data_IF_062490662093
#
_entry.id   IF_062490662093
#
_cell.length_a   1.000
_cell.length_b   1.000
_cell.length_c   1.000
_cell.angle_alpha   90.00
_cell.angle_beta   90.00
_cell.angle_gamma   90.00
#
_symmetry.space_group_name_H-M   'P 1'
#
loop_
_entity.id
_entity.type
_entity.pdbx_description
1 polymer ?
#
# COMPACT_ATOMS: atom_id res chain seq x y z
N UNK A 1 -23.04 -32.37 19.59
CA UNK A 1 -22.12 -31.78 19.58
C UNK A 1 -21.95 -31.61 21.40
N UNK A 2 -20.78 -32.39 22.13
CA UNK A 2 -20.29 -32.40 23.71
C UNK A 2 -19.62 -30.88 23.55
N UNK A 3 -19.85 -30.54 25.13
CA UNK A 3 -19.20 -29.44 25.53
C UNK A 3 -17.78 -29.01 25.70
N UNK A 4 -17.53 -30.17 25.34
CA UNK A 4 -15.85 -30.29 25.36
C UNK A 4 -15.68 -30.08 23.84
N UNK A 5 -16.51 -30.13 23.23
CA UNK A 5 -15.80 -30.12 21.35
C UNK A 5 -16.69 -28.60 21.08
N UNK A 6 -17.27 -28.26 21.72
CA UNK A 6 -17.91 -26.77 21.62
C UNK A 6 -16.54 -25.78 22.05
N UNK A 7 -16.32 -25.94 22.88
CA UNK A 7 -15.30 -25.36 23.59
C UNK A 7 -13.83 -25.49 23.13
N UNK A 8 -13.45 -26.14 22.22
CA UNK A 8 -12.27 -26.94 21.45
C UNK A 8 -12.77 -25.94 20.22
N UNK A 9 -13.47 -25.45 19.32
CA UNK A 9 -14.02 -25.53 18.29
C UNK A 9 -13.88 -23.85 18.74
N UNK A 10 -14.35 -23.11 19.64
CA UNK A 10 -14.28 -21.65 20.05
C UNK A 10 -12.96 -21.68 20.47
N UNK A 11 -11.80 -22.49 20.98
CA UNK A 11 -10.43 -21.73 21.07
C UNK A 11 -9.93 -21.79 19.82
N UNK A 12 -10.17 -22.67 19.11
CA UNK A 12 -9.54 -22.60 17.63
C UNK A 12 -9.76 -21.61 16.50
N UNK A 13 -11.03 -20.94 16.55
CA UNK A 13 -11.59 -20.13 16.32
C UNK A 13 -10.98 -18.80 16.69
N UNK A 14 -10.53 -18.69 18.17
CA UNK A 14 -10.14 -17.42 18.56
C UNK A 14 -8.78 -17.26 18.22
N UNK A 15 -7.75 -18.52 18.17
CA UNK A 15 -6.41 -18.64 17.95
C UNK A 15 -6.11 -18.24 16.46
N UNK A 16 -7.35 -18.85 15.51
CA UNK A 16 -6.89 -18.02 14.35
C UNK A 16 -7.05 -16.49 14.23
N UNK A 17 -8.19 -15.93 15.22
CA UNK A 17 -8.47 -14.60 15.05
C UNK A 17 -6.91 -13.54 15.73
N UNK A 18 -6.65 -14.24 16.74
CA UNK A 18 -5.53 -13.16 17.36
C UNK A 18 -4.50 -13.69 16.11
N UNK A 19 -4.06 -14.46 15.65
CA UNK A 19 -3.08 -14.61 14.73
C UNK A 19 -3.04 -13.72 13.37
N UNK A 20 -4.75 -13.56 12.95
CA UNK A 20 -4.45 -12.28 12.12
C UNK A 20 -4.75 -11.35 12.38
N UNK A 21 -4.88 -11.05 13.59
CA UNK A 21 -4.69 -9.94 14.11
C UNK A 21 -3.37 -9.13 14.20
N UNK A 22 -2.26 -10.23 14.54
CA UNK A 22 -0.39 -10.08 14.52
C UNK A 22 -0.16 -10.07 13.10
N UNK A 23 -0.75 -10.67 12.23
CA UNK A 23 -0.37 -10.63 11.38
C UNK A 23 -0.85 -9.51 10.28
N UNK A 24 -1.86 -8.95 10.86
CA UNK A 24 -2.19 -7.68 9.93
C UNK A 24 -1.65 -6.68 10.58
N UNK A 25 -1.34 -6.54 11.97
CA UNK A 25 -0.67 -5.83 12.56
C UNK A 25 0.86 -5.12 11.87
N UNK A 26 1.79 -6.21 11.75
CA UNK A 26 3.14 -6.43 11.81
C UNK A 26 3.35 -6.23 10.06
N UNK A 27 2.24 -6.27 9.04
CA UNK A 27 1.86 -6.39 7.75
C UNK A 27 1.78 -4.98 7.44
N UNK A 28 0.82 -4.26 8.37
CA UNK A 28 0.81 -2.49 8.88
C UNK A 28 2.07 -1.83 9.03
N UNK A 29 2.57 -2.46 10.04
CA UNK A 29 4.01 -1.63 10.13
C UNK A 29 4.61 -1.56 8.81
N UNK A 30 5.17 -2.63 8.26
CA UNK A 30 6.50 -2.91 7.18
C UNK A 30 5.55 -2.20 5.89
N UNK A 31 4.19 -1.88 5.29
CA UNK A 31 3.32 -1.03 4.55
C UNK A 31 3.82 0.09 4.72
N UNK A 32 3.42 0.55 5.81
CA UNK A 32 3.58 2.20 6.76
C UNK A 32 4.86 2.74 6.41
N UNK A 33 5.83 1.33 6.87
CA UNK A 33 7.06 2.43 6.88
C UNK A 33 7.36 2.50 5.23
N UNK A 34 7.22 1.89 4.27
CA UNK A 34 7.91 2.21 2.93
C UNK A 34 7.34 3.08 3.00
N UNK A 35 5.78 3.81 3.04
CA UNK A 35 5.39 5.05 2.82
C UNK A 35 5.71 5.84 3.72
N UNK A 36 6.01 6.08 4.81
CA UNK A 36 6.98 6.73 5.84
C UNK A 36 8.18 7.09 5.08
N UNK A 37 9.12 6.13 4.73
CA UNK A 37 10.33 6.36 3.50
C UNK A 37 10.22 7.19 2.70
N UNK A 38 9.47 7.02 1.81
CA UNK A 38 8.79 7.60 0.43
C UNK A 38 8.51 9.24 0.80
N UNK A 39 7.45 9.26 1.62
CA UNK A 39 7.10 10.87 2.36
C UNK A 39 8.09 11.71 2.70
N UNK A 40 9.11 10.93 3.58
CA UNK A 40 10.06 11.55 4.52
C UNK A 40 11.26 12.53 3.62
N UNK A 41 11.25 11.39 2.71
CA UNK A 41 12.44 11.42 1.56
C UNK A 41 12.49 12.68 0.34
N UNK A 42 11.01 12.64 -0.40
CA UNK A 42 10.74 12.95 -1.36
C UNK A 42 11.09 14.94 -1.49
N UNK A 43 10.72 15.64 -0.15
CA UNK A 43 11.15 16.86 -0.51
C UNK A 43 12.90 17.05 -0.10
N UNK A 44 13.52 16.04 0.69
CA UNK A 44 14.86 16.29 0.57
C UNK A 44 15.62 15.96 -0.48
N UNK A 45 14.98 15.17 -1.21
CA UNK A 45 15.55 14.46 -2.21
C UNK A 45 15.27 15.19 -3.56
N UNK A 46 14.29 15.51 -3.48
CA UNK A 46 14.05 16.66 -4.47
C UNK A 46 14.49 18.18 -4.86
N UNK A 47 14.76 18.73 -3.59
CA UNK A 47 15.44 19.45 -3.46
C UNK A 47 16.79 20.09 -3.66
N UNK A 48 17.56 18.49 -2.98
CA UNK A 48 19.60 18.62 -3.20
C UNK A 48 19.87 17.77 -4.15
N UNK A 49 19.13 16.66 -4.64
CA UNK A 49 19.48 15.87 -5.64
C UNK A 49 19.03 16.18 -7.07
N UNK A 50 17.95 16.72 -6.80
CA UNK A 50 17.00 17.09 -8.63
C UNK A 50 17.67 18.65 -8.42
N UNK A 51 17.70 19.51 -8.04
CA UNK A 51 17.69 20.73 -8.26
C UNK A 51 16.45 21.61 -7.90
N UNK A 52 15.19 20.39 -7.64
CA UNK A 52 13.82 21.12 -7.76
C UNK A 52 14.23 22.52 -6.79
N UNK A 53 13.21 23.54 -6.96
CA UNK A 53 12.80 24.58 -5.99
C UNK A 53 11.89 23.94 -4.81
N UNK A 54 12.42 24.42 -3.37
CA UNK A 54 11.54 24.07 -2.30
C UNK A 54 10.34 24.47 -2.93
N UNK A 55 9.11 25.32 -3.13
CA UNK A 55 8.22 25.46 -3.93
C UNK A 55 7.56 24.39 -4.97
N UNK A 56 8.49 23.57 -5.76
CA UNK A 56 8.05 22.58 -6.92
C UNK A 56 8.10 21.25 -6.17
N UNK A 57 8.61 21.11 -5.15
CA UNK A 57 8.86 20.12 -4.17
C UNK A 57 7.54 20.06 -3.43
N UNK A 58 7.12 21.19 -2.74
CA UNK A 58 6.24 21.42 -2.29
C UNK A 58 4.77 20.78 -2.53
N UNK A 59 5.09 21.64 -4.03
CA UNK A 59 3.70 21.05 -4.67
C UNK A 59 3.41 19.74 -5.26
N UNK A 60 5.08 19.44 -5.53
CA UNK A 60 4.60 17.72 -6.11
C UNK A 60 4.48 17.14 -4.24
N UNK A 61 4.38 17.15 -3.54
CA UNK A 61 4.11 16.49 -2.33
C UNK A 61 2.99 16.64 -2.10
N UNK A 62 2.04 18.08 -2.10
CA UNK A 62 1.11 18.23 -1.93
C UNK A 62 0.14 17.09 -3.05
N UNK A 63 0.47 17.73 -3.99
CA UNK A 63 -0.45 16.57 -5.08
C UNK A 63 -0.40 14.82 -4.70
N UNK A 64 0.71 14.72 -4.32
CA UNK A 64 1.17 13.05 -4.22
C UNK A 64 -0.46 13.04 -3.49
N UNK A 65 -0.04 13.87 -2.22
CA UNK A 65 -0.68 13.42 -0.97
C UNK A 65 -2.37 13.37 -1.41
N UNK A 66 -2.64 14.40 -1.94
CA UNK A 66 -4.08 14.69 -2.58
C UNK A 66 -5.16 13.94 -3.59
N UNK A 67 -3.66 13.18 -4.17
CA UNK A 67 -4.14 11.74 -5.08
C UNK A 67 -3.98 10.40 -4.40
N UNK A 68 -3.32 10.39 -3.58
CA UNK A 68 -2.95 9.36 -2.29
C UNK A 68 -4.28 9.07 -1.82
N UNK A 69 -5.01 9.80 -1.40
CA UNK A 69 -6.42 10.12 -0.67
C UNK A 69 -7.54 10.10 -1.60
N UNK A 70 -7.50 10.30 -2.43
CA UNK A 70 -8.48 10.52 -4.07
C UNK A 70 -8.30 8.38 -4.41
N UNK A 71 -7.46 8.27 -4.64
CA UNK A 71 -7.13 6.30 -4.86
C UNK A 71 -8.18 5.43 -3.86
N UNK A 72 -7.53 5.98 -2.45
CA UNK A 72 -8.51 5.36 -1.46
C UNK A 72 -10.17 5.34 -1.84
N UNK A 73 -10.62 5.94 -2.18
CA UNK A 73 -12.00 5.73 -2.92
C UNK A 73 -12.01 4.94 -3.73
N UNK A 74 -11.18 5.12 -4.92
CA UNK A 74 -10.98 3.48 -5.69
C UNK A 74 -10.45 3.03 -5.41
N UNK A 75 -10.00 1.99 -4.25
CA UNK A 75 -9.76 1.07 -3.57
C UNK A 75 -10.57 0.15 -2.78
N UNK A 76 -11.48 1.27 -2.00
CA UNK A 76 -12.67 0.51 -1.86
C UNK A 76 -13.50 0.32 -2.70
N UNK A 77 -13.91 1.05 -4.10
CA UNK A 77 -14.30 0.55 -4.60
C UNK A 77 -14.22 -0.82 -5.14
N UNK A 78 -13.11 -0.92 -5.74
CA UNK A 78 -12.34 -2.21 -6.42
C UNK A 78 -12.04 -3.57 -5.50
N UNK A 79 -11.94 -3.21 -4.23
CA UNK A 79 -11.83 -4.27 -2.87
C UNK A 79 -13.21 -5.11 -2.53
N UNK A 80 -13.17 -5.94 -3.02
CA UNK A 80 -14.09 -7.43 -2.44
C UNK A 80 -15.62 -7.30 -3.34
N UNK A 81 -15.32 -6.36 -4.78
CA UNK A 81 -15.78 -6.25 -5.75
C UNK A 81 -15.42 -6.59 -7.36
N UNK A 82 -14.68 -6.27 -7.50
CA UNK A 82 -13.60 -6.92 -8.56
C UNK A 82 -12.34 -7.99 -8.22
N UNK A 83 -11.72 -7.29 -7.06
CA UNK A 83 -10.34 -8.06 -6.95
C UNK A 83 -10.86 -8.33 -4.93
N UNK A 84 -10.58 -9.51 -4.78
CA UNK A 84 -10.11 -9.94 -3.09
C UNK A 84 -9.18 -8.96 -2.60
N UNK A 85 -9.38 -8.67 -1.24
CA UNK A 85 -9.17 -7.80 -0.42
C UNK A 85 -7.21 -7.74 -0.28
N UNK A 86 -7.21 -9.08 -0.59
CA UNK A 86 -5.82 -9.78 -0.01
C UNK A 86 -5.11 -9.66 -1.64
N UNK A 87 -5.72 -10.05 -2.10
CA UNK A 87 -4.98 -9.73 -3.95
C UNK A 87 -4.92 -8.65 -3.80
N UNK A 88 -5.69 -7.45 -4.14
CA UNK A 88 -5.61 -5.81 -4.36
C UNK A 88 -4.72 -5.64 -3.76
N UNK A 89 -4.43 -5.86 -1.87
CA UNK A 89 -3.16 -5.94 -1.12
C UNK A 89 -2.02 -6.11 -1.45
N UNK A 90 -1.46 -6.89 -2.32
CA UNK A 90 -0.82 -7.95 -2.31
C UNK A 90 -0.06 -7.39 -3.51
N UNK A 91 -1.05 -7.11 -4.88
CA UNK A 91 -1.06 -6.39 -5.96
C UNK A 91 -0.35 -5.03 -6.14
N UNK A 92 -0.89 -4.23 -4.81
CA UNK A 92 -0.63 -2.34 -4.31
C UNK A 92 0.65 -2.55 -3.77
N UNK A 93 1.27 -3.03 -3.10
CA UNK A 93 2.62 -4.28 -2.50
C UNK A 93 3.33 -4.13 -3.84
N UNK A 94 3.11 -5.13 -4.48
CA UNK A 94 3.85 -5.26 -5.73
C UNK A 94 4.08 -3.94 -6.81
N UNK A 95 3.06 -2.92 -7.04
CA UNK A 95 3.45 -1.91 -7.79
C UNK A 95 4.74 -0.80 -7.25
N UNK A 96 4.37 -0.76 -5.11
CA UNK A 96 5.29 -0.50 -4.46
C UNK A 96 6.88 -0.92 -4.75
N UNK A 97 6.85 -1.87 -5.12
CA UNK A 97 8.16 -2.56 -5.02
C UNK A 97 8.75 -2.10 -6.48
N UNK A 98 8.14 -2.22 -7.24
CA UNK A 98 8.34 -1.94 -8.82
C UNK A 98 8.51 -0.02 -8.59
N UNK A 99 8.08 0.75 -8.04
CA UNK A 99 8.43 2.10 -7.50
C UNK A 99 9.34 2.09 -7.23
N UNK A 100 9.69 1.42 -5.75
CA UNK A 100 11.32 1.26 -5.79
C UNK A 100 12.64 0.97 -6.41
N UNK A 101 12.15 0.40 -7.42
CA UNK A 101 13.21 -0.17 -8.14
C UNK A 101 13.41 1.23 -9.26
N UNK A 102 12.45 1.92 -9.40
CA UNK A 102 12.51 3.06 -10.29
C UNK A 102 13.26 3.94 -9.31
N UNK A 103 12.50 4.33 -8.36
CA UNK A 103 13.62 4.91 -7.34
C UNK A 103 14.86 4.76 -7.22
N UNK A 104 15.40 3.57 -6.77
CA UNK A 104 16.63 3.46 -6.69
C UNK A 104 17.26 3.36 -8.11
N UNK A 105 16.68 2.90 -9.31
CA UNK A 105 17.42 3.62 -10.70
C UNK A 105 18.36 5.22 -10.92
N UNK A 106 17.18 5.90 -9.80
CA UNK A 106 17.53 7.83 -10.42
C UNK A 106 19.12 7.88 -9.70
N UNK A 107 19.48 7.16 -8.88
CA UNK A 107 21.03 6.98 -7.94
C UNK A 107 22.32 6.50 -9.55
N UNK A 108 21.63 6.08 -10.30
CA UNK A 108 22.14 4.91 -11.42
C UNK A 108 22.35 5.96 -12.62
N UNK A 109 21.54 6.63 -12.94
CA UNK A 109 21.07 7.00 -14.07
C UNK A 109 21.54 8.79 -14.72
N UNK A 110 21.54 9.05 -15.15
CA UNK A 110 22.59 10.46 -15.37
C UNK A 110 21.20 11.34 -15.06
N UNK A 111 21.85 12.98 -14.79
CA UNK A 111 20.65 13.92 -14.22
C UNK A 111 19.55 14.15 -15.28
N UNK A 112 19.95 14.11 -16.92
CA UNK A 112 18.51 14.53 -17.45
C UNK A 112 17.21 13.31 -17.34
N UNK A 113 17.55 11.91 -16.88
CA UNK A 113 17.32 10.93 -16.85
C UNK A 113 16.62 10.79 -15.48
N UNK A 114 17.26 11.64 -14.22
CA UNK A 114 16.41 11.25 -12.71
C UNK A 114 15.24 11.81 -12.75
N UNK A 115 14.94 12.65 -12.96
CA UNK A 115 13.66 13.19 -13.11
C UNK A 115 12.80 12.38 -13.50
N UNK A 116 12.89 11.97 -14.50
CA UNK A 116 12.08 11.45 -15.25
C UNK A 116 11.57 9.83 -14.61
N UNK A 117 12.76 9.10 -14.01
CA UNK A 117 12.48 7.78 -12.98
C UNK A 117 12.07 8.26 -11.80
N UNK A 118 12.35 9.40 -11.06
CA UNK A 118 11.72 9.75 -10.34
C UNK A 118 9.92 9.80 -10.77
N UNK A 119 9.51 10.75 -11.39
CA UNK A 119 8.06 11.32 -11.40
C UNK A 119 7.30 9.42 -11.98
N UNK A 120 8.24 8.53 -12.71
CA UNK A 120 7.59 7.46 -12.81
C UNK A 120 7.34 6.72 -11.74
N UNK A 121 8.63 6.27 -10.95
CA UNK A 121 8.07 5.86 -9.66
C UNK A 121 7.67 6.21 -8.99
N UNK A 122 7.07 7.21 -8.35
CA UNK A 122 5.90 8.19 -7.76
C UNK A 122 4.60 8.28 -8.36
N UNK A 123 4.59 7.72 -9.48
CA UNK A 123 3.21 7.32 -10.07
C UNK A 123 3.17 6.14 -9.77
N UNK A 124 3.91 5.29 -10.14
CA UNK A 124 3.36 3.89 -9.71
C UNK A 124 3.29 3.60 -8.30
N UNK A 125 4.38 4.40 -7.56
CA UNK A 125 4.22 3.94 -5.15
C UNK A 125 2.84 4.46 -5.56
N UNK A 126 2.19 6.13 -5.50
CA UNK A 126 1.33 6.59 -5.61
C UNK A 126 -0.24 5.73 -5.65
N UNK A 127 -0.28 4.88 -6.85
CA UNK A 127 -1.34 3.96 -7.08
C UNK A 127 -0.89 2.94 -6.08
N UNK A 128 0.41 2.49 -5.95
CA UNK A 128 -0.13 1.47 -4.99
C UNK A 128 -0.09 1.60 -3.69
N UNK A 129 -0.03 2.58 -2.92
CA UNK A 129 -0.03 3.00 -2.07
C UNK A 129 -1.48 3.68 -1.86
N UNK A 130 -2.30 4.24 -2.17
CA UNK A 130 -3.63 4.94 -2.51
C UNK A 130 -4.43 3.30 -2.64
N UNK A 131 -3.91 2.16 -3.21
CA UNK A 131 -5.35 0.92 -2.66
C UNK A 131 -5.01 0.33 -1.91
N UNK A 132 -3.80 0.40 -1.10
CA UNK A 132 -3.39 -0.36 0.11
C UNK A 132 -4.30 -0.07 1.73
N UNK A 133 -4.77 1.00 1.75
CA UNK A 133 -4.85 1.15 3.07
C UNK A 133 -6.80 0.80 3.16
N UNK A 134 -7.51 0.60 1.91
CA UNK A 134 -8.61 0.42 1.86
C UNK A 134 -9.19 -1.34 2.30
N UNK A 135 -8.23 -1.91 1.29
CA UNK A 135 -7.67 -3.58 1.33
C UNK A 135 -7.50 -3.86 2.91
N UNK A 136 -6.34 -3.24 3.95
CA UNK A 136 -5.79 -3.68 4.89
C UNK A 136 -7.07 -3.31 5.92
N UNK A 137 -7.83 -2.20 5.85
CA UNK A 137 -9.25 -2.20 6.83
C UNK A 137 -10.14 -2.78 6.44
N UNK A 138 -10.62 -3.36 5.25
CA UNK A 138 -11.26 -4.61 4.81
C UNK A 138 -11.30 -5.96 5.30
N UNK A 139 -9.76 -6.20 5.21
CA UNK A 139 -9.22 -7.33 5.74
C UNK A 139 -9.53 -7.74 7.74
N UNK A 140 -8.97 -6.35 8.54
CA UNK A 140 -9.29 -6.20 9.95
C UNK A 140 -11.04 -6.44 9.95
N UNK A 141 -12.03 -5.94 9.34
CA UNK A 141 -13.23 -6.27 9.10
C UNK A 141 -13.61 -7.66 9.09
N UNK A 142 -12.84 -8.27 8.24
CA UNK A 142 -13.29 -9.70 7.62
C UNK A 142 -12.82 -10.84 8.86
N UNK A 143 -12.03 -10.09 9.28
CA UNK A 143 -11.37 -11.12 10.86
C UNK A 143 -12.54 -11.59 11.41
N UNK A 144 -13.68 -11.28 11.64
CA UNK A 144 -14.59 -11.18 12.42
C UNK A 144 -15.92 -12.15 11.96
N UNK A 145 -16.30 -12.59 12.24
CA UNK A 145 -17.72 -13.40 11.87
C UNK A 145 -18.77 -12.35 12.18
N UNK A 146 -18.85 -11.72 13.71
CA UNK A 146 -20.33 -11.25 14.23
C UNK A 146 -19.93 -9.35 14.10
N UNK A 147 -20.42 -9.06 13.46
CA UNK A 147 -20.34 -7.68 13.25
C UNK A 147 -19.95 -6.59 14.77
N UNK A 148 -20.60 -7.32 15.91
CA UNK A 148 -20.28 -6.40 16.92
C UNK A 148 -19.84 -7.21 17.79
N UNK A 149 -18.84 -7.91 17.46
CA UNK A 149 -18.25 -8.93 18.46
C UNK A 149 -16.87 -7.71 18.84
N UNK A 150 -17.11 -7.71 20.36
CA UNK A 150 -15.61 -6.67 21.34
C UNK A 150 -14.43 -6.63 20.53
N UNK A 151 -13.81 -7.84 20.44
CA UNK A 151 -12.59 -7.70 19.77
C UNK A 151 -12.35 -6.82 18.42
N UNK A 152 -13.34 -6.91 17.34
CA UNK A 152 -13.17 -5.91 16.03
C UNK A 152 -12.70 -4.56 16.62
N UNK A 153 -13.00 -3.91 17.55
CA UNK A 153 -12.58 -2.87 17.62
C UNK A 153 -11.29 -2.61 18.57
N UNK A 154 -10.52 -3.53 19.33
CA UNK A 154 -9.00 -3.97 19.39
C UNK A 154 -8.56 -4.11 18.14
N UNK A 155 -8.58 -4.67 17.35
CA UNK A 155 -8.01 -5.19 16.11
C UNK A 155 -8.53 -4.21 15.00
N UNK A 156 -8.70 -2.83 14.97
CA UNK A 156 -8.83 -1.68 15.05
C UNK A 156 -7.48 -0.96 15.31
N UNK A 157 -7.38 -1.04 16.53
CA UNK A 157 -6.58 -0.15 17.11
C UNK A 157 -5.66 -0.30 17.11
N UNK A 158 -4.79 -1.63 17.25
CA UNK A 158 -3.85 -2.74 16.69
C UNK A 158 -3.09 -2.28 15.44
N UNK A 159 -4.47 -1.99 14.98
CA UNK A 159 -3.81 -2.02 13.16
C UNK A 159 -3.42 -0.26 12.73
N UNK A 160 -4.39 0.22 13.67
CA UNK A 160 -3.86 1.50 13.91
C UNK A 160 -2.37 2.10 14.57
N UNK A 161 -2.33 1.04 15.60
CA UNK A 161 -1.05 1.24 16.21
C UNK A 161 0.20 0.89 15.44
N UNK A 162 -0.04 -0.11 14.80
CA UNK A 162 1.12 -0.95 13.60
C UNK A 162 1.45 0.32 12.30
N UNK A 163 0.36 1.18 12.27
CA UNK A 163 0.51 2.21 10.99
C UNK A 163 1.42 3.22 11.97
N UNK A 164 1.33 3.62 13.61
CA UNK A 164 2.28 4.60 14.07
C UNK A 164 3.67 3.76 14.54
N UNK A 165 3.83 2.87 14.73
CA UNK A 165 5.24 2.00 14.76
C UNK A 165 5.49 2.19 13.39
N UNK A 166 4.94 1.90 12.08
CA UNK A 166 5.54 1.83 10.91
C UNK A 166 6.09 3.41 10.63
N UNK A 167 5.47 4.47 10.89
CA UNK A 167 5.64 6.19 10.43
C UNK A 167 7.19 6.07 11.58
N UNK A 168 7.10 5.78 12.82
CA UNK A 168 7.75 5.92 13.72
C UNK A 168 9.63 5.76 13.14
N UNK A 169 9.96 4.28 12.55
CA UNK A 169 10.25 3.39 12.53
C UNK A 169 11.12 4.08 10.98
N UNK A 170 10.00 4.04 10.27
CA UNK A 170 10.55 4.98 8.43
C UNK A 170 11.13 6.06 8.51
N UNK A 171 10.68 7.25 9.46
CA UNK A 171 11.18 8.34 9.58
C UNK A 171 12.69 8.49 10.47
N UNK A 172 12.62 7.60 11.45
CA UNK A 172 14.29 7.41 12.05
C UNK A 172 15.24 6.89 10.52
N UNK A 173 14.81 5.84 9.74
CA UNK A 173 15.88 5.31 9.19
C UNK A 173 15.81 6.34 8.19
N UNK A 174 14.59 7.35 7.73
CA UNK A 174 14.91 8.11 6.84
C UNK A 174 16.03 9.17 7.25
N UNK A 175 15.53 9.46 8.17
CA UNK A 175 16.71 10.83 9.02
C UNK A 175 17.86 10.09 8.77
N UNK A 176 18.56 8.61 9.02
CA UNK A 176 19.96 8.28 9.21
C UNK A 176 20.15 8.46 7.75
N UNK A 177 19.91 7.50 6.93
CA UNK A 177 20.24 7.46 5.58
C UNK A 177 20.29 8.93 4.86
N UNK A 178 19.31 9.93 5.04
CA UNK A 178 20.08 11.30 4.49
C UNK A 178 20.69 11.96 4.86
N UNK A 179 21.21 11.81 6.35
CA UNK A 179 22.67 12.20 6.89
C UNK A 179 23.63 11.83 5.76
N UNK A 180 23.84 10.49 5.51
CA UNK A 180 24.69 10.12 5.37
C UNK A 180 24.52 10.27 3.39
N UNK A 181 23.54 10.75 3.05
CA UNK A 181 22.95 11.12 1.26
C UNK A 181 22.91 9.88 0.41
N UNK A 182 23.08 8.83 1.23
CA UNK A 182 22.44 7.27 0.35
C UNK A 182 20.60 7.17 -0.19
N UNK A 183 20.15 8.02 -0.64
CA UNK A 183 19.09 7.75 -0.91
C UNK A 183 18.89 6.49 -1.96
N UNK A 184 19.66 5.87 -2.38
CA UNK A 184 19.36 4.82 -3.10
C UNK A 184 18.59 3.41 -2.34
N UNK A 185 20.18 3.55 -0.76
CA UNK A 185 19.85 2.18 -0.03
C UNK A 185 18.28 2.74 0.51
N UNK A 186 18.09 3.82 1.06
CA UNK A 186 16.86 4.38 1.41
C UNK A 186 15.17 3.97 0.59
N UNK A 187 15.22 3.84 -0.44
CA UNK A 187 14.44 3.67 -1.38
C UNK A 187 14.15 1.58 -1.41
N UNK A 188 15.82 1.41 -1.51
CA UNK A 188 15.92 -0.08 -1.35
C UNK A 188 15.19 -0.77 -0.47
N UNK A 189 15.08 -0.13 1.38
CA UNK A 189 14.41 -0.58 2.37
C UNK A 189 13.12 -0.62 2.39
N UNK A 190 12.49 0.60 1.39
CA UNK A 190 11.21 0.86 1.43
C UNK A 190 10.71 -0.50 0.24
N UNK A 191 11.06 -0.86 -0.64
CA UNK A 191 10.71 -1.57 -1.29
C UNK A 191 10.90 -3.27 -0.52
N UNK A 192 12.17 -2.98 -0.02
CA UNK A 192 12.04 -4.22 0.96
C UNK A 192 10.92 -4.43 2.14
N UNK A 193 10.13 -3.79 2.24
CA UNK A 193 9.64 -3.55 3.89
C UNK A 193 8.47 -4.33 3.15
N UNK A 194 7.81 -3.88 1.56
CA UNK A 194 6.87 -4.31 0.92
C UNK A 194 6.61 -5.49 0.71
N UNK A 195 7.89 -5.85 0.38
CA UNK A 195 8.10 -7.34 -0.15
C UNK A 195 8.09 -8.50 1.61
N UNK A 196 8.16 -7.75 2.72
CA UNK A 196 7.71 -8.55 3.90
C UNK A 196 6.26 -8.45 3.86
N UNK A 197 5.99 -7.27 3.92
CA UNK A 197 4.39 -7.17 4.00
C UNK A 197 3.72 -8.19 2.58
N UNK A 198 3.91 -8.71 1.63
CA UNK A 198 3.17 -9.48 0.91
C UNK A 198 3.93 -10.77 1.46
N UNK A 199 5.11 -10.92 2.11
CA UNK A 199 5.26 -12.57 2.55
C UNK A 199 4.51 -12.82 3.58
N UNK A 200 4.35 -11.77 4.78
CA UNK A 200 3.09 -11.85 5.71
C UNK A 200 2.08 -12.54 5.65
N UNK A 201 1.35 -11.86 4.66
CA UNK A 201 0.13 -12.17 3.62
C UNK A 201 0.13 -13.39 3.49
N UNK A 202 0.99 -13.74 2.60
CA UNK A 202 1.28 -15.16 2.14
C UNK A 202 1.48 -16.23 2.75
N UNK A 203 2.39 -15.98 3.99
CA UNK A 203 2.34 -17.28 4.95
C UNK A 203 1.09 -17.21 5.78
N UNK A 204 0.04 -16.17 5.81
CA UNK A 204 -1.14 -16.40 6.65
C UNK A 204 -2.12 -16.15 5.28
N UNK A 205 -1.91 -16.52 4.59
CA UNK A 205 -3.44 -16.35 3.28
C UNK A 205 -4.25 -17.18 3.77
N UNK A 206 -4.72 -18.47 4.77
CA UNK A 206 -5.89 -19.32 4.94
C UNK A 206 -6.25 -18.10 6.39
N UNK A 207 -5.37 -17.68 7.11
CA UNK A 207 -6.00 -16.88 8.42
C UNK A 207 -6.35 -15.77 7.98
N UNK A 208 -5.71 -14.58 7.43
CA UNK A 208 -6.70 -13.92 6.57
C UNK A 208 -7.29 -14.13 5.56
N UNK A 209 -8.60 -14.44 5.79
CA UNK A 209 -9.66 -14.69 4.77
C UNK A 209 -10.57 -13.43 3.73
N UNK A 210 -10.20 -13.41 2.50
CA UNK A 210 -11.20 -13.00 2.09
C UNK A 210 -12.35 -13.60 2.08
N UNK A 211 -13.58 -13.21 2.91
CA UNK A 211 -14.92 -13.73 3.28
C UNK A 211 -15.66 -13.52 1.65
N UNK A 212 -16.78 -14.48 1.71
CA UNK A 212 -17.85 -14.14 0.48
C UNK A 212 -18.47 -12.95 0.64
N UNK A 213 -17.74 -12.41 -0.16
CA UNK A 213 -18.52 -10.93 -0.21
C UNK A 213 -19.80 -11.34 -1.62
N UNK A 214 -20.85 -11.12 -1.35
CA UNK A 214 -21.73 -10.86 -2.66
C UNK A 214 -21.28 -11.18 -4.18
N UNK A 215 -20.20 -10.67 -4.17
CA UNK A 215 -19.53 -10.80 -5.92
C UNK A 215 -18.45 -12.20 -5.75
N UNK A 216 -18.29 -12.99 -4.85
CA UNK A 216 -17.72 -14.42 -4.73
C UNK A 216 -18.55 -15.02 -5.23
N UNK A 217 -19.74 -14.76 -4.87
CA UNK A 217 -20.93 -15.64 -5.35
C UNK A 217 -21.51 -15.27 -7.19
N UNK A 218 -21.64 -13.98 -6.86
CA UNK A 218 -21.79 -13.62 -8.77
C UNK A 218 -20.28 -14.15 -9.54
N UNK A 219 -19.39 -14.26 -8.95
CA UNK A 219 -18.16 -14.72 -9.64
C UNK A 219 -18.10 -16.20 -10.04
N UNK A 220 -19.21 -17.23 -9.48
CA UNK A 220 -19.34 -18.69 -9.44
C UNK A 220 -20.18 -18.75 -10.32
N UNK A 221 -21.25 -17.48 -10.49
CA UNK A 221 -22.43 -17.77 -11.57
C UNK A 221 -21.96 -17.34 -12.73
N UNK A 222 -21.04 -16.44 -12.69
CA UNK A 222 -20.94 -15.39 -13.99
C UNK A 222 -19.45 -15.56 -14.31
N UNK A 223 -18.10 -16.62 -14.21
CA UNK A 223 -16.93 -16.88 -14.89
C UNK A 223 -16.78 -15.66 -15.61
N UNK A 224 -17.45 -14.90 -16.14
CA UNK A 224 -17.05 -14.56 -18.04
C UNK A 224 -17.29 -13.40 -17.43
N UNK A 225 -18.58 -12.66 -16.62
CA UNK A 225 -18.54 -11.42 -16.77
C UNK A 225 -17.45 -10.86 -14.88
N UNK A 226 -16.73 -11.61 -13.98
CA UNK A 226 -15.90 -11.75 -13.13
C UNK A 226 -14.77 -11.11 -14.44
N UNK A 227 -14.23 -11.40 -15.23
CA UNK A 227 -13.20 -11.53 -15.80
C UNK A 227 -13.13 -10.48 -16.57
N UNK A 228 -13.93 -9.70 -17.17
CA UNK A 228 -14.22 -8.24 -18.01
C UNK A 228 -14.25 -7.14 -16.79
N UNK A 229 -14.66 -7.49 -15.61
CA UNK A 229 -14.92 -6.91 -14.54
C UNK A 229 -13.58 -6.27 -14.16
N UNK A 230 -12.65 -7.61 -14.20
CA UNK A 230 -11.23 -7.47 -13.70
C UNK A 230 -10.05 -6.36 -14.58
N UNK A 231 -10.82 -6.47 -15.83
CA UNK A 231 -10.13 -5.64 -17.15
C UNK A 231 -10.41 -3.97 -16.99
N UNK A 232 -11.74 -3.98 -16.91
CA UNK A 232 -12.10 -2.71 -16.46
C UNK A 232 -11.32 -2.30 -15.37
N UNK A 233 -11.64 -2.78 -14.45
CA UNK A 233 -10.97 -1.98 -13.22
C UNK A 233 -9.57 -2.34 -13.32
N UNK A 234 -8.54 -3.11 -13.97
CA UNK A 234 -7.17 -2.78 -14.33
C UNK A 234 -7.33 -1.83 -15.25
N UNK A 235 -8.04 -1.57 -16.07
CA UNK A 235 -8.28 -0.18 -17.29
C UNK A 235 -7.70 0.95 -16.10
N UNK A 236 -8.97 1.06 -15.39
CA UNK A 236 -9.23 2.65 -14.52
C UNK A 236 -7.59 2.45 -13.77
N UNK A 237 -6.82 1.53 -13.54
CA UNK A 237 -5.86 1.78 -12.92
C UNK A 237 -4.62 2.47 -13.90
N UNK A 238 -4.43 2.16 -14.91
CA UNK A 238 -3.96 2.69 -16.06
C UNK A 238 -3.98 3.71 -16.56
N UNK A 239 -5.41 3.86 -16.52
CA UNK A 239 -5.46 5.42 -17.32
C UNK A 239 -4.88 6.63 -15.79
N UNK A 240 -5.26 5.92 -14.37
CA UNK A 240 -5.15 6.93 -13.46
C UNK A 240 -3.38 6.69 -13.42
N UNK A 241 -2.59 5.83 -13.49
CA UNK A 241 -1.51 6.10 -13.94
C UNK A 241 -1.20 7.08 -14.71
N UNK A 242 -1.59 7.04 -16.08
CA UNK A 242 -1.42 7.58 -17.46
C UNK A 242 -1.43 9.27 -17.10
N UNK A 243 -2.72 9.75 -16.47
CA UNK A 243 -2.75 10.86 -15.60
C UNK A 243 -1.88 11.53 -14.70
N UNK A 244 -1.84 10.80 -13.88
CA UNK A 244 -1.05 10.70 -12.69
C UNK A 244 0.20 11.42 -13.31
N UNK A 245 0.96 10.65 -14.03
CA UNK A 245 2.20 10.96 -14.95
C UNK A 245 2.11 11.71 -15.02
N UNK A 246 1.05 12.34 -15.81
CA UNK A 246 1.19 13.80 -17.09
C UNK A 246 0.83 15.00 -16.83
N UNK A 247 0.29 15.18 -15.15
CA UNK A 247 -0.25 16.18 -14.05
C UNK A 247 1.42 16.11 -13.37
N UNK A 248 2.31 15.32 -12.74
CA UNK A 248 2.87 15.14 -12.31
C UNK A 248 4.72 15.86 -13.05
N UNK A 249 4.66 15.40 -14.43
CA UNK A 249 4.98 16.01 -15.85
C UNK A 249 5.28 17.75 -15.89
N UNK A 250 3.88 18.05 -15.69
CA UNK A 250 3.44 19.48 -16.45
C UNK A 250 3.73 20.22 -14.97
N UNK A 251 3.48 19.78 -13.56
CA UNK A 251 3.94 20.53 -12.51
C UNK A 251 5.65 20.70 -12.42
N UNK A 252 6.24 19.83 -12.99
CA UNK A 252 7.48 20.07 -12.67
C UNK A 252 8.31 20.72 -13.97
N UNK A 253 7.69 20.51 -15.16
CA UNK A 253 8.20 21.46 -16.52
C UNK A 253 8.17 22.88 -16.22
N UNK A 254 6.83 23.46 -16.03
CA UNK A 254 6.00 24.77 -16.04
C UNK A 254 6.81 25.52 -14.54
N UNK A 255 7.48 24.89 -14.06
CA UNK A 255 8.19 25.45 -13.07
C UNK A 255 9.57 25.85 -13.25
N UNK A 256 10.36 24.76 -13.86
CA UNK A 256 11.67 24.74 -14.77
C UNK A 256 12.54 26.16 -15.43
N UNK A 257 11.33 27.16 -16.20
CA UNK A 257 11.46 28.25 -16.82
C UNK A 257 11.13 29.31 -15.71
#
# INVERSE_FOLDING_TARGET
MSLNEVNTVKKVAQHEVNRGMLTLFCTQVFSTLSYAILLQTLTLYGTQQLGLSVAAVTALTGSFLAFNFGLHFLGGYMGGRYISNRLLFCMSMGLQIIAAVFLVQTALVSMNLRITFMMIGLAIFLTGSGLNVTCMNSMVTQLFNDPDDPKRETAFLWNYSGMNVGFFIGFSIAGYYQLHHNFGMLFGLGGAANIIAILLIACNWKVVRDRETYLVDMIKVAKSKGLKQFWKGLGVIIITQVLQFRINLNLTWHRVE
#
